data_IF_371974803240
#
_entry.id   IF_371974803240
#
_cell.length_a   1.000
_cell.length_b   1.000
_cell.length_c   1.000
_cell.angle_alpha   90.00
_cell.angle_beta   90.00
_cell.angle_gamma   90.00
#
_symmetry.space_group_name_H-M   'P 1'
#
loop_
_entity.id
_entity.type
_entity.pdbx_description
1 polymer ?
#
# COMPACT_ATOMS: atom_id res chain seq x y z
N UNK A 1 -32.27 -19.23 -24.19
CA UNK A 1 -30.66 -18.05 -24.07
C UNK A 1 -30.56 -18.04 -22.53
N UNK A 2 -31.86 -18.01 -21.83
CA UNK A 2 -31.60 -18.13 -19.74
C UNK A 2 -30.47 -19.52 -19.53
N UNK A 3 -31.34 -20.55 -20.24
CA UNK A 3 -30.86 -22.11 -19.72
C UNK A 3 -29.62 -21.96 -20.29
N UNK A 4 -29.02 -22.07 -21.45
CA UNK A 4 -27.68 -21.66 -21.77
C UNK A 4 -26.74 -21.11 -20.58
N UNK A 5 -27.63 -19.99 -19.88
CA UNK A 5 -26.51 -19.25 -19.65
C UNK A 5 -26.34 -19.93 -18.05
N UNK A 6 -27.36 -20.24 -17.73
CA UNK A 6 -27.53 -21.29 -16.44
C UNK A 6 -26.79 -22.52 -16.27
N UNK A 7 -26.66 -23.24 -17.45
CA UNK A 7 -25.85 -24.15 -17.47
C UNK A 7 -24.56 -23.83 -17.54
N UNK A 8 -23.96 -22.69 -18.38
CA UNK A 8 -22.52 -22.16 -18.22
C UNK A 8 -21.87 -21.80 -16.93
N UNK A 9 -23.10 -21.18 -16.13
CA UNK A 9 -22.98 -20.65 -15.07
C UNK A 9 -22.48 -21.96 -13.85
N UNK A 10 -23.33 -23.17 -14.15
CA UNK A 10 -23.22 -24.65 -13.41
C UNK A 10 -22.25 -25.29 -13.83
N UNK A 11 -21.34 -24.99 -14.75
CA UNK A 11 -20.59 -25.91 -15.52
C UNK A 11 -19.16 -24.84 -14.90
N UNK A 12 -19.51 -23.74 -14.99
CA UNK A 12 -18.26 -23.19 -14.57
C UNK A 12 -17.96 -23.08 -12.98
N UNK A 13 -18.81 -23.11 -12.53
CA UNK A 13 -18.80 -23.02 -10.81
C UNK A 13 -18.56 -24.64 -10.13
N UNK A 14 -18.89 -25.55 -11.18
CA UNK A 14 -18.37 -26.80 -11.04
C UNK A 14 -17.11 -26.71 -11.24
N UNK A 15 -16.31 -26.31 -11.88
CA UNK A 15 -15.16 -26.45 -12.55
C UNK A 15 -14.16 -25.19 -11.65
N UNK A 16 -14.96 -24.48 -10.97
CA UNK A 16 -14.46 -23.80 -9.81
C UNK A 16 -13.98 -24.56 -8.22
N UNK A 17 -15.41 -25.58 -7.90
CA UNK A 17 -15.77 -25.96 -7.06
C UNK A 17 -14.36 -27.47 -7.30
N UNK A 18 -13.91 -27.84 -8.27
CA UNK A 18 -13.08 -28.46 -8.67
C UNK A 18 -11.50 -28.58 -8.15
N UNK A 19 -11.17 -27.25 -7.55
CA UNK A 19 -9.80 -26.84 -7.23
C UNK A 19 -9.01 -26.49 -8.48
N UNK A 20 -9.98 -25.50 -9.50
CA UNK A 20 -9.60 -25.15 -10.82
C UNK A 20 -8.20 -24.48 -10.90
N UNK A 21 -7.23 -24.67 -10.79
CA UNK A 21 -5.69 -24.70 -11.22
C UNK A 21 -6.37 -23.83 -12.96
N UNK A 22 -6.11 -22.40 -13.36
CA UNK A 22 -6.49 -22.08 -14.99
C UNK A 22 -6.11 -23.68 -15.89
N UNK A 23 -6.30 -23.70 -16.62
CA UNK A 23 -5.74 -24.47 -17.98
C UNK A 23 -4.55 -24.38 -18.18
N UNK A 24 -4.07 -23.18 -18.41
CA UNK A 24 -2.42 -23.01 -18.88
C UNK A 24 -1.81 -23.34 -17.55
N UNK A 25 -1.98 -23.07 -16.48
CA UNK A 25 -1.34 -23.90 -15.12
C UNK A 25 -1.21 -24.88 -15.62
N UNK A 26 -2.51 -25.94 -15.44
CA UNK A 26 -2.68 -26.94 -15.97
C UNK A 26 -1.21 -27.48 -16.59
N UNK A 27 -1.17 -26.89 -17.68
CA UNK A 27 -0.70 -27.31 -18.95
C UNK A 27 1.11 -27.39 -18.46
N UNK A 28 1.33 -25.97 -17.77
CA UNK A 28 2.42 -25.66 -17.33
C UNK A 28 2.74 -26.95 -16.29
N UNK A 29 2.26 -27.41 -15.35
CA UNK A 29 2.42 -28.44 -14.19
C UNK A 29 2.93 -29.70 -14.83
N UNK A 30 1.89 -30.04 -16.40
CA UNK A 30 2.23 -30.84 -16.61
C UNK A 30 3.53 -31.41 -17.47
N UNK A 31 3.83 -30.16 -18.39
CA UNK A 31 4.87 -30.35 -18.43
C UNK A 31 5.71 -30.42 -18.03
N UNK A 32 6.45 -29.71 -16.87
CA UNK A 32 7.60 -29.99 -15.74
C UNK A 32 7.31 -31.35 -15.88
N UNK A 33 6.22 -31.93 -15.32
CA UNK A 33 6.41 -33.62 -14.36
C UNK A 33 6.68 -34.30 -15.59
N UNK A 34 6.23 -34.04 -16.96
CA UNK A 34 7.09 -34.91 -18.10
C UNK A 34 8.50 -35.14 -18.64
N UNK A 35 8.71 -33.43 -18.24
CA UNK A 35 10.45 -33.30 -18.19
C UNK A 35 11.16 -33.81 -17.88
N UNK A 36 10.57 -34.07 -16.08
CA UNK A 36 11.37 -34.44 -15.28
C UNK A 36 11.22 -36.03 -14.48
N UNK A 37 10.11 -36.65 -15.11
CA UNK A 37 10.23 -37.94 -14.79
C UNK A 37 9.67 -37.98 -13.23
N UNK A 38 9.17 -39.41 -12.64
CA UNK A 38 8.41 -39.48 -11.37
C UNK A 38 9.40 -39.49 -10.31
N UNK A 39 11.04 -38.65 -10.22
CA UNK A 39 11.65 -39.18 -9.32
C UNK A 39 11.94 -37.62 -8.37
N UNK A 40 10.72 -36.83 -8.25
CA UNK A 40 10.76 -35.73 -7.28
C UNK A 40 11.26 -34.41 -7.75
N UNK A 41 11.72 -34.75 -8.60
CA UNK A 41 12.77 -33.42 -9.58
C UNK A 41 11.67 -32.45 -9.92
N UNK A 42 10.49 -33.13 -10.24
CA UNK A 42 9.63 -31.86 -11.28
C UNK A 42 8.92 -31.06 -9.68
N UNK A 43 8.36 -31.36 -8.54
CA UNK A 43 8.23 -30.65 -7.65
C UNK A 43 8.90 -29.64 -7.18
N UNK A 44 10.06 -30.47 -6.97
CA UNK A 44 11.31 -28.99 -6.40
C UNK A 44 11.66 -28.27 -7.36
N UNK A 45 11.50 -28.55 -8.90
CA UNK A 45 11.45 -27.31 -9.59
C UNK A 45 10.55 -26.04 -9.54
N UNK A 46 9.18 -26.65 -9.48
CA UNK A 46 7.74 -25.79 -9.65
C UNK A 46 7.73 -25.10 -8.22
N UNK A 47 8.21 -25.73 -7.14
CA UNK A 47 8.16 -24.97 -5.96
C UNK A 47 9.53 -23.64 -6.03
N UNK A 48 10.56 -23.92 -6.90
CA UNK A 48 11.68 -22.96 -7.03
C UNK A 48 10.99 -22.21 -8.30
N UNK A 49 9.95 -22.38 -9.30
CA UNK A 49 9.34 -21.42 -9.98
C UNK A 49 8.12 -20.61 -9.72
N UNK A 50 7.88 -21.28 -8.72
CA UNK A 50 6.62 -20.91 -7.48
C UNK A 50 7.48 -19.49 -6.44
N UNK A 51 8.34 -19.84 -6.44
CA UNK A 51 8.96 -18.68 -5.21
C UNK A 51 9.63 -17.56 -6.13
N UNK A 52 10.41 -18.01 -7.52
CA UNK A 52 10.93 -17.14 -8.13
C UNK A 52 10.19 -16.08 -8.53
N UNK A 53 8.81 -16.83 -9.02
CA UNK A 53 8.02 -16.03 -9.42
C UNK A 53 7.36 -15.08 -8.81
N UNK A 54 6.80 -15.90 -7.31
CA UNK A 54 6.33 -14.87 -6.37
C UNK A 54 7.68 -13.68 -5.68
N UNK A 55 8.97 -13.35 -5.59
CA UNK A 55 9.70 -12.78 -5.89
C UNK A 55 9.66 -11.65 -6.63
N UNK A 56 9.66 -12.03 -7.93
CA UNK A 56 9.58 -10.90 -9.04
C UNK A 56 8.45 -10.24 -8.86
N UNK A 57 7.11 -10.46 -8.75
CA UNK A 57 5.88 -10.05 -8.71
C UNK A 57 5.59 -9.11 -7.41
N UNK A 58 5.65 -9.56 -6.62
CA UNK A 58 5.64 -9.14 -5.34
C UNK A 58 6.95 -7.85 -4.80
N UNK A 59 8.09 -8.32 -5.95
CA UNK A 59 9.63 -7.45 -5.68
C UNK A 59 9.03 -6.26 -6.44
N UNK A 60 8.43 -6.38 -7.62
CA UNK A 60 8.25 -4.95 -8.76
C UNK A 60 6.45 -4.52 -7.34
N UNK A 61 5.97 -4.67 -6.85
CA UNK A 61 5.46 -3.68 -5.78
C UNK A 61 6.03 -3.46 -4.93
N UNK A 62 6.95 -4.22 -4.40
CA UNK A 62 7.55 -3.41 -3.18
C UNK A 62 8.46 -2.20 -3.44
N UNK A 63 9.21 -2.13 -4.79
CA UNK A 63 10.13 -1.72 -5.18
C UNK A 63 9.32 -0.42 -5.47
N UNK A 64 7.74 -0.13 -6.32
CA UNK A 64 7.43 0.98 -6.19
C UNK A 64 6.89 1.55 -5.05
N UNK A 65 6.51 0.80 -3.95
CA UNK A 65 6.38 1.62 -2.83
C UNK A 65 7.62 1.88 -1.95
N UNK A 66 8.86 1.30 -2.21
CA UNK A 66 10.01 1.80 -1.77
C UNK A 66 10.34 3.60 -2.12
N UNK A 67 9.96 3.05 -3.59
CA UNK A 67 10.63 4.09 -4.94
C UNK A 67 9.48 5.44 -4.44
N UNK A 68 8.24 5.52 -3.54
CA UNK A 68 7.36 6.48 -3.03
C UNK A 68 7.57 7.12 -1.63
N UNK A 69 8.72 6.19 -1.09
CA UNK A 69 8.59 6.44 0.36
C UNK A 69 8.00 6.18 1.23
N UNK A 70 7.33 4.71 1.15
CA UNK A 70 6.42 3.98 2.07
C UNK A 70 7.68 3.35 3.06
N UNK A 71 6.99 3.37 3.88
CA UNK A 71 7.31 2.61 5.05
C UNK A 71 7.64 1.19 5.20
N UNK A 72 7.05 0.33 4.18
CA UNK A 72 6.94 -1.11 3.65
C UNK A 72 7.32 -0.63 2.14
N UNK A 73 8.37 -1.13 1.64
CA UNK A 73 9.45 -0.95 0.33
C UNK A 73 9.65 -2.87 0.04
N UNK A 74 10.58 -2.80 -0.38
CA UNK A 74 10.63 -4.17 -1.28
C UNK A 74 11.12 -5.42 -1.09
N UNK A 75 11.63 -5.13 0.30
CA UNK A 75 11.86 -6.07 1.71
C UNK A 75 11.29 -6.81 2.36
N UNK A 76 10.14 -5.54 3.02
CA UNK A 76 8.63 -6.12 3.60
C UNK A 76 8.30 -7.13 2.64
N UNK A 77 7.71 -6.60 1.33
CA UNK A 77 6.62 -6.98 0.66
C UNK A 77 7.59 -8.73 -0.20
N UNK A 78 9.11 -9.20 -0.33
CA UNK A 78 9.65 -9.90 -0.66
C UNK A 78 8.91 -10.95 0.30
N UNK A 79 9.78 -10.57 1.51
CA UNK A 79 9.67 -11.58 2.89
C UNK A 79 8.58 -12.47 3.10
N UNK A 80 7.02 -10.74 2.65
CA UNK A 80 5.98 -11.18 2.86
C UNK A 80 5.32 -12.46 2.05
N UNK A 81 5.35 -12.32 0.99
CA UNK A 81 5.00 -12.84 -0.25
C UNK A 81 5.74 -14.18 0.00
N UNK A 82 7.17 -14.55 0.20
CA UNK A 82 7.84 -15.77 0.16
C UNK A 82 7.48 -16.92 1.08
N UNK A 83 7.09 -15.85 2.35
CA UNK A 83 6.37 -17.10 3.72
C UNK A 83 4.85 -17.07 3.68
N UNK A 84 4.43 -16.29 2.59
CA UNK A 84 2.84 -17.23 2.40
C UNK A 84 2.93 -18.15 0.97
N UNK A 85 3.80 -17.87 -0.19
CA UNK A 85 4.44 -18.95 -0.93
C UNK A 85 4.72 -20.17 -0.15
N UNK A 86 5.50 -20.08 0.64
CA UNK A 86 6.21 -21.46 1.74
C UNK A 86 4.91 -22.10 2.49
N UNK A 87 4.20 -21.04 3.14
CA UNK A 87 3.18 -21.53 4.06
C UNK A 87 1.90 -22.58 3.14
N UNK A 88 1.88 -21.66 2.20
CA UNK A 88 1.05 -22.74 0.27
C UNK A 88 1.74 -24.03 0.15
N UNK A 89 3.08 -23.66 -0.22
CA UNK A 89 4.03 -25.02 -0.40
C UNK A 89 3.27 -26.01 0.70
N UNK A 90 3.98 -25.94 1.65
CA UNK A 90 3.57 -26.81 2.71
C UNK A 90 2.53 -27.42 3.03
N UNK A 91 1.05 -26.95 2.93
CA UNK A 91 0.20 -27.04 2.58
C UNK A 91 -0.31 -27.84 1.92
N UNK A 92 0.13 -28.05 0.71
CA UNK A 92 0.09 -28.78 -0.89
C UNK A 92 1.05 -30.17 -0.47
N UNK A 93 2.31 -30.35 -0.09
CA UNK A 93 2.85 -31.12 0.20
C UNK A 93 3.05 -31.87 1.30
N UNK A 94 2.84 -31.25 2.62
CA UNK A 94 2.30 -31.67 3.69
C UNK A 94 1.32 -32.55 4.27
N UNK A 95 -0.02 -32.05 3.47
CA UNK A 95 -1.09 -33.38 3.70
C UNK A 95 -1.01 -34.02 2.31
N UNK A 96 -0.96 -35.64 2.94
CA UNK A 96 -1.07 -36.72 2.02
C UNK A 96 -2.08 -36.85 1.00
N UNK A 97 -1.43 -37.27 -0.09
CA UNK A 97 -2.64 -37.24 -1.45
C UNK A 97 -3.73 -38.03 -1.47
N UNK A 98 -4.44 -38.76 0.35
CA UNK A 98 -5.44 -39.49 0.60
C UNK A 98 -6.29 -38.36 1.39
N UNK A 99 -6.01 -37.05 1.88
CA UNK A 99 -6.76 -35.67 2.26
C UNK A 99 -7.56 -35.40 1.22
N UNK A 100 -8.65 -34.65 1.60
CA UNK A 100 -9.72 -33.81 1.26
C UNK A 100 -9.05 -33.17 1.06
N UNK A 101 -9.53 -31.98 -0.18
CA UNK A 101 -8.78 -30.95 -0.41
C UNK A 101 -8.79 -29.60 0.35
N UNK A 102 -10.02 -29.73 0.95
CA UNK A 102 -10.41 -28.40 2.25
C UNK A 102 -9.53 -28.74 3.49
N UNK A 103 -8.43 -29.93 3.98
CA UNK A 103 -7.74 -29.93 4.40
C UNK A 103 -6.07 -29.38 4.29
N UNK A 104 -6.02 -29.47 2.54
CA UNK A 104 -4.97 -28.67 2.25
C UNK A 104 -4.69 -27.38 2.48
N UNK A 105 -6.25 -26.70 2.58
CA UNK A 105 -6.74 -25.53 2.47
C UNK A 105 -6.33 -24.61 3.91
N UNK A 106 -6.27 -25.60 4.82
CA UNK A 106 -6.97 -25.29 6.24
C UNK A 106 -5.35 -24.50 6.77
N UNK A 107 -4.43 -24.66 6.29
CA UNK A 107 -3.37 -23.87 7.12
C UNK A 107 -2.99 -22.74 6.31
N UNK A 108 -2.83 -22.66 4.87
CA UNK A 108 -3.05 -21.65 4.00
C UNK A 108 -3.96 -20.37 4.53
N UNK A 109 -5.13 -21.11 4.80
CA UNK A 109 -6.39 -19.91 5.45
C UNK A 109 -5.76 -19.44 6.73
N UNK A 110 -5.16 -19.74 7.55
CA UNK A 110 -4.36 -19.22 8.62
C UNK A 110 -3.31 -18.02 8.46
N UNK A 111 -3.52 -17.48 7.40
CA UNK A 111 -2.40 -16.69 6.98
C UNK A 111 -2.42 -15.31 6.72
N UNK A 112 -4.01 -15.50 6.00
CA UNK A 112 -5.01 -13.98 6.38
C UNK A 112 -4.92 -13.35 7.70
N UNK A 113 -5.19 -14.16 8.44
CA UNK A 113 -5.82 -13.30 9.68
C UNK A 113 -4.12 -13.04 10.33
N UNK A 114 -3.73 -14.12 10.17
CA UNK A 114 -1.82 -13.40 10.59
C UNK A 114 -1.42 -12.01 10.20
N UNK A 115 -1.68 -11.95 8.46
CA UNK A 115 -1.39 -10.19 8.48
C UNK A 115 -1.80 -9.09 8.61
N UNK A 116 -3.59 -9.85 9.20
CA UNK A 116 -4.03 -8.85 9.82
C UNK A 116 -3.20 -8.19 11.68
N UNK A 117 -2.35 -8.64 11.89
CA UNK A 117 -1.50 -8.11 12.85
C UNK A 117 -0.43 -7.63 12.47
N UNK A 118 0.28 -7.88 11.04
CA UNK A 118 1.24 -7.29 10.82
C UNK A 118 0.81 -5.63 10.17
N UNK A 119 -0.64 -5.72 9.38
CA UNK A 119 -1.14 -4.67 8.89
C UNK A 119 -1.88 -3.64 10.09
N UNK A 120 -2.50 -3.96 10.86
CA UNK A 120 -2.52 -3.09 12.25
C UNK A 120 -1.06 -2.30 12.54
N UNK A 121 0.35 -2.94 12.99
CA UNK A 121 0.88 -2.54 13.26
C UNK A 121 1.63 -1.62 12.48
N UNK A 122 0.99 -1.91 10.64
CA UNK A 122 1.35 -0.77 10.05
C UNK A 122 0.79 0.57 10.47
N UNK A 123 -0.50 0.57 10.08
CA UNK A 123 -1.62 1.78 10.26
C UNK A 123 -1.08 2.49 11.71
N UNK A 124 -0.86 3.89 11.74
CA UNK A 124 -0.39 4.67 13.03
C UNK A 124 -1.60 5.85 12.63
N UNK A 125 -2.41 6.15 13.91
CA UNK A 125 -2.69 7.13 13.88
C UNK A 125 -2.31 8.24 15.19
N UNK A 126 -1.70 9.62 14.48
CA UNK A 126 -1.51 10.39 14.84
C UNK A 126 -2.06 11.59 14.92
N UNK A 127 -2.49 12.40 16.04
CA UNK A 127 -3.22 13.67 16.22
C UNK A 127 -4.35 14.00 15.29
N UNK A 128 -5.33 12.87 15.15
CA UNK A 128 -6.55 12.97 13.59
C UNK A 128 -6.09 12.64 12.62
N UNK A 129 -5.04 12.02 11.95
CA UNK A 129 -4.08 11.49 10.49
C UNK A 129 -4.05 10.64 10.72
N UNK A 130 -4.75 9.22 10.03
CA UNK A 130 -4.42 8.13 10.14
C UNK A 130 -3.42 7.36 8.86
N UNK A 131 -2.31 6.97 9.21
CA UNK A 131 -1.32 6.50 7.85
C UNK A 131 -1.00 5.25 7.58
N UNK A 132 -0.27 4.68 6.89
CA UNK A 132 -0.29 3.58 6.43
C UNK A 132 -1.69 2.66 6.00
N UNK A 133 -2.69 3.09 5.65
CA UNK A 133 -4.23 2.00 4.87
C UNK A 133 -3.85 1.25 4.14
N UNK A 134 -3.28 2.36 2.77
CA UNK A 134 -2.33 1.78 1.65
C UNK A 134 -1.58 1.01 1.87
N UNK A 135 -0.64 0.80 2.72
CA UNK A 135 0.46 0.40 2.59
C UNK A 135 -0.10 -1.39 3.59
N UNK A 136 -1.10 -1.06 4.26
CA UNK A 136 -1.68 -2.50 4.75
C UNK A 136 -1.80 -3.18 3.96
N UNK A 137 -2.89 -2.82 3.17
CA UNK A 137 -3.47 -2.90 2.05
C UNK A 137 -2.56 -3.79 0.55
N UNK A 138 -1.38 -2.94 0.64
CA UNK A 138 -0.85 -3.48 -0.32
C UNK A 138 0.42 -4.99 0.21
N UNK A 139 0.36 -5.03 1.45
CA UNK A 139 1.24 -6.13 2.18
C UNK A 139 0.06 -6.94 1.90
N UNK A 140 -1.27 -7.03 2.50
CA UNK A 140 -2.45 -7.99 1.92
C UNK A 140 -2.30 -8.74 0.80
N UNK A 141 -2.63 -7.71 -0.46
CA UNK A 141 -2.46 -8.11 -1.85
C UNK A 141 -1.23 -8.73 -1.58
N UNK A 142 0.14 -8.84 -1.72
CA UNK A 142 1.46 -9.67 -1.57
C UNK A 142 1.61 -10.71 -1.00
N UNK A 143 0.79 -10.66 0.17
CA UNK A 143 0.38 -11.91 0.66
C UNK A 143 -0.55 -13.17 -0.21
N UNK A 144 -1.81 -12.65 -0.73
CA UNK A 144 -2.49 -13.41 -1.76
C UNK A 144 -1.89 -13.74 -2.84
N UNK A 145 -0.91 -12.81 -3.52
CA UNK A 145 0.02 -13.22 -4.73
C UNK A 145 0.81 -14.06 -4.13
N UNK A 146 1.46 -14.14 -2.99
CA UNK A 146 2.56 -15.64 -2.46
C UNK A 146 1.76 -16.81 -2.34
N UNK A 147 0.46 -16.64 -1.79
CA UNK A 147 -0.25 -17.67 -1.94
C UNK A 147 -0.82 -18.09 -3.00
N UNK A 148 -1.04 -17.68 -4.19
CA UNK A 148 -1.41 -17.91 -5.43
C UNK A 148 -0.25 -18.29 -6.22
N UNK A 149 0.92 -17.66 -6.19
CA UNK A 149 2.59 -18.60 -6.52
C UNK A 149 2.74 -19.87 -6.13
N UNK A 150 2.14 -19.96 -5.04
CA UNK A 150 3.18 -21.58 -4.27
C UNK A 150 1.22 -22.48 -4.20
N UNK A 151 0.46 -22.01 -4.88
CA UNK A 151 -0.82 -23.27 -5.13
C UNK A 151 -0.78 -23.48 -6.67
N UNK A 152 0.44 -22.66 -6.98
CA UNK A 152 0.32 -22.99 -8.69
C UNK A 152 -0.49 -22.49 -10.02
N UNK A 153 -0.72 -21.09 -9.40
CA UNK A 153 -2.14 -20.21 -10.13
C UNK A 153 -1.33 -19.06 -10.59
N UNK A 154 -0.52 -19.70 -11.33
CA UNK A 154 0.31 -18.53 -12.02
C UNK A 154 -0.36 -17.51 -12.81
N UNK A 155 -1.57 -17.50 -13.04
CA UNK A 155 -2.10 -16.53 -13.96
C UNK A 155 -2.95 -15.79 -13.28
N UNK A 156 -3.72 -16.16 -11.77
CA UNK A 156 -4.36 -15.35 -11.42
C UNK A 156 -3.35 -14.53 -10.16
N UNK A 157 -2.10 -15.04 -10.12
CA UNK A 157 0.00 -14.59 -9.56
C UNK A 157 -0.26 -13.36 -9.92
N UNK A 158 -0.36 -13.51 -11.84
CA UNK A 158 0.23 -12.35 -12.49
C UNK A 158 -0.56 -11.02 -12.80
N UNK A 159 -2.20 -11.76 -12.88
CA UNK A 159 -3.46 -10.87 -13.03
C UNK A 159 -3.56 -10.17 -11.89
N UNK A 160 -2.99 -10.33 -10.50
CA UNK A 160 -3.44 -9.65 -9.37
C UNK A 160 -2.05 -8.79 -9.01
N UNK A 161 -1.05 -9.23 -9.71
CA UNK A 161 0.06 -8.26 -9.46
C UNK A 161 -0.26 -7.01 -10.08
N UNK A 162 -0.08 -7.46 -11.64
CA UNK A 162 -0.31 -6.55 -12.94
C UNK A 162 -1.70 -5.37 -12.56
N UNK A 163 -3.07 -6.21 -11.70
CA UNK A 163 -3.58 -5.30 -11.13
C UNK A 163 -3.32 -3.90 -10.32
N UNK A 164 -3.08 -4.55 -9.44
CA UNK A 164 -2.13 -4.13 -8.17
C UNK A 164 -1.60 -2.91 -8.10
N UNK A 165 -0.42 -3.00 -9.19
CA UNK A 165 0.51 -2.22 -10.10
C UNK A 165 -0.59 -1.39 -10.45
N UNK A 166 -1.56 -1.65 -11.55
CA UNK A 166 -1.64 -0.88 -12.14
C UNK A 166 -2.79 0.33 -11.16
N UNK A 167 -3.93 -0.50 -10.20
CA UNK A 167 -4.42 0.60 -9.18
C UNK A 167 -3.63 1.89 -8.60
N UNK A 168 -2.14 1.31 -8.16
CA UNK A 168 -1.06 1.89 -7.23
C UNK A 168 -0.43 2.97 -8.55
N UNK A 169 -0.42 2.75 -9.57
CA UNK A 169 0.23 3.76 -10.26
C UNK A 169 -0.63 4.97 -10.93
N UNK A 170 -2.24 4.59 -11.20
CA UNK A 170 -3.29 5.05 -10.96
C UNK A 170 -3.40 6.37 -10.31
N UNK A 171 -3.72 5.68 -9.77
CA UNK A 171 -4.09 6.26 -8.38
C UNK A 171 -2.77 7.57 -7.37
N UNK A 172 -1.68 6.97 -7.71
CA UNK A 172 -0.67 8.02 -7.35
C UNK A 172 -0.43 8.94 -8.13
N UNK A 173 -0.55 9.48 -9.33
CA UNK A 173 -0.88 10.34 -10.19
C UNK A 173 -2.26 11.28 -10.04
N UNK A 174 -3.29 10.50 -9.90
CA UNK A 174 -4.33 11.25 -9.31
C UNK A 174 -4.12 11.90 -8.05
N UNK A 175 -3.75 11.43 -7.06
CA UNK A 175 -3.39 11.83 -5.62
C UNK A 175 -1.99 13.00 -5.86
N UNK A 176 -1.03 13.40 -6.63
CA UNK A 176 -0.30 13.76 -7.11
C UNK A 176 -0.72 15.36 -7.58
N UNK A 177 -2.05 14.97 -8.59
CA UNK A 177 -2.93 15.76 -9.65
C UNK A 177 -3.85 16.69 -7.84
N UNK A 178 -4.04 16.16 -7.30
CA UNK A 178 -4.99 16.32 -6.27
C UNK A 178 -3.83 17.43 -5.13
N UNK A 179 -2.81 16.86 -5.19
CA UNK A 179 -1.50 17.77 -4.01
C UNK A 179 -0.75 18.94 -4.32
N UNK A 180 -1.28 19.02 -5.67
CA UNK A 180 -0.57 20.14 -6.62
C UNK A 180 -0.61 21.50 -6.25
N UNK A 181 -1.83 21.80 -5.72
CA UNK A 181 -2.04 22.77 -5.13
C UNK A 181 -2.01 22.77 -3.26
N UNK A 182 -1.46 22.20 -2.91
CA UNK A 182 -1.52 22.53 -1.51
C UNK A 182 0.06 23.01 -1.11
N UNK A 183 -0.30 23.77 -0.37
CA UNK A 183 0.42 24.69 0.25
C UNK A 183 0.99 24.59 1.64
N UNK A 184 2.16 24.58 2.62
CA UNK A 184 2.87 24.64 3.92
C UNK A 184 3.00 26.12 4.23
N UNK A 185 2.66 26.31 5.13
CA UNK A 185 2.99 27.16 6.30
C UNK A 185 3.70 26.66 7.48
N UNK A 186 4.90 26.95 7.70
CA UNK A 186 5.69 26.28 8.92
C UNK A 186 5.82 27.94 9.80
N UNK A 187 4.85 27.88 11.41
CA UNK A 187 5.20 28.73 11.96
C UNK A 187 6.01 28.25 13.51
N UNK A 188 6.97 29.05 13.52
CA UNK A 188 7.64 28.65 14.48
C UNK A 188 7.52 30.20 15.69
N UNK A 189 6.92 29.48 16.81
CA UNK A 189 6.34 30.13 18.04
C UNK A 189 7.81 30.27 19.18
N UNK A 190 7.96 30.50 20.09
CA UNK A 190 8.82 30.76 20.93
C UNK A 190 7.80 30.52 22.32
N UNK A 191 8.60 29.27 23.08
CA UNK A 191 7.39 28.84 24.21
C UNK A 191 6.53 29.24 25.41
N UNK A 192 7.23 30.55 25.04
CA UNK A 192 6.52 31.79 25.46
C UNK A 192 5.37 32.15 25.50
N UNK A 193 5.10 31.67 24.35
CA UNK A 193 3.89 32.84 23.15
C UNK A 193 2.68 31.99 23.30
N UNK A 194 1.73 32.81 24.02
CA UNK A 194 0.33 32.56 23.85
C UNK A 194 -0.17 32.52 23.25
N UNK A 195 0.41 32.01 22.04
CA UNK A 195 -0.55 31.88 20.64
C UNK A 195 -1.29 30.61 21.01
N UNK A 196 -2.55 30.42 20.35
CA UNK A 196 -3.13 29.15 20.73
C UNK A 196 -3.59 29.21 19.29
N UNK A 197 -3.85 27.37 18.91
CA UNK A 197 -4.00 26.95 17.45
C UNK A 197 -5.53 27.59 17.27
N UNK A 198 -6.36 27.69 17.77
CA UNK A 198 -7.73 27.91 17.67
C UNK A 198 -7.56 29.82 17.17
N UNK A 199 -6.88 30.34 17.62
CA UNK A 199 -6.45 31.78 16.80
C UNK A 199 -5.72 31.67 16.21
N UNK A 200 -4.86 30.83 14.98
CA UNK A 200 -4.44 30.82 14.15
C UNK A 200 -5.21 30.10 13.51
N UNK A 201 -6.31 29.54 13.70
CA UNK A 201 -7.58 28.54 12.78
C UNK A 201 -8.39 29.57 12.51
N UNK A 202 -8.83 30.36 13.12
CA UNK A 202 -9.67 31.50 13.07
C UNK A 202 -9.09 32.57 11.81
N UNK A 203 -7.85 32.77 12.26
CA UNK A 203 -7.44 33.76 11.00
C UNK A 203 -7.15 32.93 9.86
N UNK A 204 -6.98 31.80 9.37
CA UNK A 204 -6.92 31.01 8.34
C UNK A 204 -8.10 30.97 7.92
N UNK A 205 -9.33 30.76 8.34
CA UNK A 205 -10.62 30.75 8.17
C UNK A 205 -11.33 31.81 7.86
N UNK A 206 -10.83 33.33 7.76
CA UNK A 206 -11.27 34.40 7.40
C UNK A 206 -10.76 34.98 5.92
N UNK A 207 -9.70 33.81 5.70
CA UNK A 207 -9.14 33.98 4.04
C UNK A 207 -9.74 33.06 3.48
N UNK A 208 -10.94 32.03 3.37
CA UNK A 208 -11.71 31.46 2.94
C UNK A 208 -10.66 30.22 2.72
N UNK A 209 -9.78 29.80 3.33
CA UNK A 209 -8.59 28.62 3.58
C UNK A 209 -8.76 27.31 4.07
N UNK A 210 -9.30 26.17 3.12
CA UNK A 210 -9.30 25.21 3.98
C UNK A 210 -8.23 24.23 4.23
N UNK A 211 -8.25 24.53 5.91
CA UNK A 211 -7.09 23.88 6.27
C UNK A 211 -7.17 21.92 5.98
N UNK A 212 -6.76 21.32 5.83
CA UNK A 212 -6.00 19.92 5.27
C UNK A 212 -6.08 19.27 6.27
N UNK A 213 -4.54 20.13 7.06
CA UNK A 213 -3.69 19.22 8.08
C UNK A 213 -2.85 20.52 8.78
N UNK A 214 -3.22 20.05 10.53
CA UNK A 214 -2.27 20.82 11.55
C UNK A 214 -1.61 20.06 12.29
N UNK A 215 -0.28 20.49 12.34
CA UNK A 215 0.22 19.69 13.41
C UNK A 215 1.23 20.23 14.21
N UNK A 216 1.57 20.35 15.48
CA UNK A 216 2.45 20.51 16.35
C UNK A 216 3.24 19.51 16.72
N UNK A 217 4.52 20.22 16.33
CA UNK A 217 5.83 19.91 16.88
C UNK A 217 6.99 20.53 17.72
N UNK A 218 7.79 20.34 18.06
CA UNK A 218 8.97 20.79 18.70
C UNK A 218 10.09 21.19 17.94
N UNK A 219 10.49 22.37 17.42
CA UNK A 219 11.80 22.32 17.05
C UNK A 219 13.23 22.66 17.92
N UNK A 220 14.14 22.43 17.47
CA UNK A 220 15.39 23.08 18.14
C UNK A 220 16.35 23.69 17.03
N UNK A 221 16.19 24.78 17.20
CA UNK A 221 16.45 25.99 16.61
C UNK A 221 17.46 26.45 17.51
N UNK A 222 18.91 26.28 17.21
CA UNK A 222 20.14 27.07 17.55
C UNK A 222 19.94 27.37 19.20
N UNK A 223 20.29 25.63 19.14
CA UNK A 223 19.94 25.36 20.90
C UNK A 223 18.96 25.90 21.70
N UNK A 224 17.91 26.41 21.22
CA UNK A 224 16.35 26.51 21.77
C UNK A 224 15.41 25.65 21.36
N UNK A 225 14.35 25.25 22.02
CA UNK A 225 12.90 24.57 22.13
C UNK A 225 12.39 25.34 21.61
N UNK A 226 11.73 25.23 20.49
CA UNK A 226 10.85 26.07 19.36
C UNK A 226 9.34 25.42 19.48
N UNK A 227 8.01 25.82 19.47
CA UNK A 227 7.07 25.24 18.75
C UNK A 227 6.44 25.86 17.94
N UNK A 228 6.54 24.46 16.77
CA UNK A 228 6.83 24.81 15.17
C UNK A 228 5.64 24.13 14.96
N UNK A 229 4.49 25.33 14.16
CA UNK A 229 2.82 24.94 13.62
C UNK A 229 3.49 24.54 12.65
N UNK A 230 3.21 23.23 11.97
CA UNK A 230 2.49 23.26 9.95
C UNK A 230 1.28 23.01 10.01
N UNK A 231 0.94 23.75 9.25
CA UNK A 231 -0.40 23.83 8.29
C UNK A 231 -0.40 23.76 6.93
N UNK A 232 -1.18 22.71 6.44
CA UNK A 232 -1.35 22.71 5.16
C UNK A 232 -2.74 22.59 4.65
N UNK A 233 -2.84 23.40 3.55
CA UNK A 233 -3.80 23.90 2.85
C UNK A 233 -4.16 23.32 1.47
N UNK A 234 -5.61 23.15 1.63
CA UNK A 234 -5.75 22.08 0.23
C UNK A 234 -5.50 22.76 -1.14
N UNK A 235 -5.39 24.34 -1.43
CA UNK A 235 -5.86 25.03 -2.07
C UNK A 235 -5.87 26.25 -1.97
N UNK A 236 -4.36 26.75 -1.93
CA UNK A 236 -4.41 28.21 -1.96
C UNK A 236 -3.67 29.12 -3.15
N UNK A 237 -4.25 30.45 -3.04
CA UNK A 237 -3.50 31.66 -4.03
C UNK A 237 -1.89 32.29 -3.23
N UNK A 238 -0.40 31.73 -4.66
CA UNK A 238 0.12 32.47 -3.95
C UNK A 238 0.26 33.72 -3.16
N UNK A 239 -0.55 34.94 -3.85
CA UNK A 239 -0.54 36.02 -3.47
C UNK A 239 -1.70 36.19 -2.19
N UNK A 240 -2.22 35.58 -2.31
CA UNK A 240 -3.15 35.38 -0.81
C UNK A 240 -2.21 34.58 0.29
N UNK A 241 -1.47 34.01 0.10
CA UNK A 241 -0.65 33.42 1.13
C UNK A 241 0.25 34.02 1.80
N UNK A 242 1.00 35.29 1.09
CA UNK A 242 1.74 36.23 1.19
C UNK A 242 0.94 37.36 1.86
N UNK A 243 -0.31 37.46 2.04
CA UNK A 243 -1.17 38.56 2.64
C UNK A 243 -1.33 37.85 3.73
N UNK A 244 -1.56 36.77 3.93
CA UNK A 244 -1.88 35.59 5.55
C UNK A 244 -0.62 35.91 6.16
N UNK A 245 0.18 35.36 5.60
CA UNK A 245 1.88 35.40 6.51
C UNK A 245 2.32 37.08 7.41
N UNK A 246 1.92 37.75 5.91
CA UNK A 246 1.63 39.25 6.38
C UNK A 246 1.11 39.85 7.70
N UNK A 247 0.02 39.17 7.41
CA UNK A 247 -1.01 39.54 8.86
C UNK A 247 -1.20 38.83 10.11
N UNK A 248 -0.27 37.29 10.02
CA UNK A 248 0.21 36.41 10.95
C UNK A 248 1.25 37.35 11.52
N UNK A 249 2.25 37.91 10.50
CA UNK A 249 3.12 38.35 10.98
C UNK A 249 3.11 39.65 11.90
N UNK A 250 2.61 40.52 11.45
CA UNK A 250 1.66 41.93 12.35
C UNK A 250 0.82 41.72 13.91
N UNK A 251 0.30 40.86 12.99
CA UNK A 251 -0.61 40.30 14.63
C UNK A 251 0.26 39.22 15.68
N UNK A 252 0.39 38.49 15.57
CA UNK A 252 1.17 37.59 16.29
C UNK A 252 2.87 37.89 16.52
N UNK A 253 3.35 38.56 15.83
CA UNK A 253 4.97 38.74 15.62
C UNK A 253 5.61 37.52 15.76
N UNK A 254 5.68 36.28 15.53
CA UNK A 254 5.95 34.72 15.63
C UNK A 254 7.87 35.02 15.27
N UNK A 255 8.33 34.24 16.17
CA UNK A 255 9.89 34.41 15.53
C UNK A 255 10.54 34.00 14.12
N UNK A 256 9.70 33.25 13.30
CA UNK A 256 9.78 33.14 11.87
C UNK A 256 8.54 32.43 11.41
N UNK A 257 8.44 32.55 10.04
CA UNK A 257 7.13 31.77 9.06
C UNK A 257 7.66 31.45 8.02
N UNK A 258 8.16 30.47 7.48
CA UNK A 258 8.74 30.05 6.10
C UNK A 258 7.39 29.38 5.43
N UNK A 259 7.15 29.48 3.82
CA UNK A 259 6.15 29.17 3.08
C UNK A 259 6.85 28.03 2.49
N UNK A 260 6.45 27.35 2.38
CA UNK A 260 6.54 25.89 1.36
C UNK A 260 5.69 25.98 0.18
N UNK A 261 5.63 26.37 -1.01
CA UNK A 261 4.57 26.73 -1.89
C UNK A 261 5.54 25.47 -3.08
N UNK A 262 4.01 24.30 -3.50
CA UNK A 262 4.55 23.58 -4.29
C UNK A 262 4.84 24.05 -5.44
N UNK A 263 5.74 24.59 -6.16
CA UNK A 263 5.83 25.08 -7.85
C UNK A 263 5.39 24.08 -8.59
N UNK A 264 4.19 24.67 -9.37
CA UNK A 264 3.89 24.24 -10.81
C UNK A 264 4.91 23.91 -11.56
N UNK A 265 5.05 22.56 -11.81
CA UNK A 265 6.05 22.81 -13.11
C UNK A 265 5.19 23.17 -14.05
N UNK A 266 6.27 23.73 -14.83
CA UNK A 266 5.67 24.40 -16.32
C UNK A 266 4.70 23.65 -17.21
N UNK A 267 4.36 24.04 -17.50
CA UNK A 267 3.12 22.91 -18.85
C UNK A 267 4.27 22.96 -19.88
N UNK A 268 4.58 21.34 -20.53
CA UNK A 268 4.91 21.34 -21.97
C UNK A 268 3.88 20.94 -21.99
#
# INVERSE_FOLDING_TARGET
MLDSLLVFATQKANDFSSGAVTTIDREIIRFFNQLWGSNGWGNFLLSLISIVLCIILVGIIGYQREAQGHNAGFRTHILLGIGSCVIMLLSIYAVGATETNFETMRLSASVAPGIGFIGAGVIIKNKGAIRGLTTAATLWVSMAIGLACGSGNFVIAILGAIATYLCLFLFYKVEIKANRNSSKIYIYLDNDSKLTYDEISKVIESYSYTIRTASLQNANINGSDKLLIVIEFASCSNDGLKLLVRDLKIKYNPFDIAIEIKKQAPEE
#
